data_IF_867344491766
#
_entry.id   IF_867344491766
#
_cell.length_a   1.000
_cell.length_b   1.000
_cell.length_c   1.000
_cell.angle_alpha   90.00
_cell.angle_beta   90.00
_cell.angle_gamma   90.00
#
_symmetry.space_group_name_H-M   'P 1'
#
loop_
_entity.id
_entity.type
_entity.pdbx_description
1 polymer ?
#
# COMPACT_ATOMS: atom_id res chain seq x y z
N UNK A 1 29.02 11.67 -1.75
CA UNK A 1 29.53 10.32 -1.03
C UNK A 1 29.58 8.86 -1.36
N UNK A 2 30.39 8.24 -1.69
CA UNK A 2 30.12 7.24 -2.09
C UNK A 2 29.67 6.31 -0.96
N UNK A 3 28.68 6.08 -1.10
CA UNK A 3 27.83 4.91 0.27
C UNK A 3 27.97 3.59 -1.25
N UNK A 4 28.27 2.63 -0.94
CA UNK A 4 28.20 1.44 -1.95
C UNK A 4 27.18 0.28 -0.62
N UNK A 5 26.78 -0.49 -1.46
CA UNK A 5 25.37 -1.92 -1.10
C UNK A 5 25.95 -2.44 0.48
N UNK A 6 27.08 -2.33 0.99
CA UNK A 6 27.44 -2.62 2.17
C UNK A 6 26.84 -2.05 3.07
N UNK A 7 27.22 -0.76 2.85
CA UNK A 7 26.83 0.39 4.07
C UNK A 7 25.28 0.61 3.96
N UNK A 8 24.47 0.31 3.04
CA UNK A 8 23.06 0.23 3.07
C UNK A 8 22.43 -1.34 3.54
N UNK A 9 23.40 -2.20 3.40
CA UNK A 9 22.47 -3.44 4.12
C UNK A 9 22.99 -3.38 5.42
N UNK A 10 23.86 -2.78 5.93
CA UNK A 10 24.39 -2.24 7.31
C UNK A 10 23.04 -1.50 8.10
N UNK A 11 22.30 -0.75 7.55
CA UNK A 11 21.21 0.66 7.83
C UNK A 11 20.34 -0.61 7.95
N UNK A 12 19.47 -1.35 6.47
CA UNK A 12 18.20 -2.37 6.61
C UNK A 12 18.37 -3.70 7.03
N UNK A 13 19.08 -4.22 7.16
CA UNK A 13 19.05 -5.60 6.81
C UNK A 13 18.66 -6.29 5.36
N UNK A 14 18.30 -5.69 4.56
CA UNK A 14 17.66 -6.29 2.93
C UNK A 14 18.43 -6.44 2.05
N UNK A 15 18.76 -7.08 1.41
CA UNK A 15 19.90 -7.28 0.45
C UNK A 15 18.97 -6.61 -0.56
N UNK A 16 17.82 -6.97 -1.07
CA UNK A 16 16.98 -6.31 -2.31
C UNK A 16 17.01 -4.72 -2.05
N UNK A 17 16.66 -3.97 -0.77
CA UNK A 17 17.06 -2.58 -0.60
C UNK A 17 18.51 -1.81 -0.62
N UNK A 18 19.28 -2.76 -0.76
CA UNK A 18 20.47 -2.22 -0.13
C UNK A 18 21.28 -2.10 -1.64
N UNK A 19 20.72 -3.31 -2.58
CA UNK A 19 21.56 -2.76 -3.95
C UNK A 19 20.17 -2.06 -4.76
N UNK A 20 19.38 -1.28 -4.48
CA UNK A 20 18.12 -0.36 -4.58
C UNK A 20 18.70 0.53 -4.52
N UNK A 21 18.96 1.06 -3.21
CA UNK A 21 20.02 2.15 -2.71
C UNK A 21 21.17 2.51 -3.36
N UNK A 22 22.07 1.47 -3.74
CA UNK A 22 22.87 1.25 -4.14
C UNK A 22 23.25 2.02 -5.52
N UNK A 23 22.35 1.72 -6.30
CA UNK A 23 21.88 1.62 -7.85
C UNK A 23 21.58 3.09 -7.87
N UNK A 24 20.51 3.98 -6.75
CA UNK A 24 20.41 4.94 -6.79
C UNK A 24 21.22 5.99 -6.34
N UNK A 25 22.51 5.84 -5.56
CA UNK A 25 23.75 6.50 -5.09
C UNK A 25 24.48 6.99 -6.36
N UNK A 26 24.76 8.04 -6.21
CA UNK A 26 25.20 8.63 -5.13
C UNK A 26 24.35 9.52 -4.52
N UNK A 27 23.69 10.06 -3.83
CA UNK A 27 22.84 11.03 -3.00
C UNK A 27 23.32 12.32 -2.64
N UNK A 28 22.63 13.76 -2.66
CA UNK A 28 22.97 14.61 -2.89
C UNK A 28 23.43 15.09 -1.08
N UNK A 29 22.13 14.82 -0.55
CA UNK A 29 22.04 15.00 1.01
C UNK A 29 21.12 13.96 1.41
N UNK A 30 21.47 13.94 3.12
CA UNK A 30 20.74 13.04 3.92
C UNK A 30 19.43 12.81 3.27
N UNK A 31 18.67 14.32 2.90
CA UNK A 31 17.22 14.01 3.29
C UNK A 31 16.84 13.15 1.52
N UNK A 32 17.47 13.55 0.64
CA UNK A 32 17.23 12.91 -0.62
C UNK A 32 17.83 11.34 -0.49
N UNK A 33 18.68 10.90 0.11
CA UNK A 33 18.94 9.55 0.52
C UNK A 33 17.75 8.86 1.69
N UNK A 34 17.37 9.62 2.24
CA UNK A 34 15.90 9.33 3.00
C UNK A 34 14.89 9.17 2.12
N UNK A 35 14.29 10.23 1.41
CA UNK A 35 13.03 10.26 0.61
C UNK A 35 13.36 9.26 -0.81
N UNK A 36 14.65 8.68 -1.28
CA UNK A 36 14.75 7.54 -1.89
C UNK A 36 14.76 6.15 -1.13
N UNK A 37 15.64 6.04 0.18
CA UNK A 37 15.07 4.85 1.32
C UNK A 37 13.60 4.41 1.04
N UNK A 38 12.81 5.62 1.51
CA UNK A 38 11.18 5.39 1.87
C UNK A 38 10.87 5.05 0.47
N UNK A 39 10.72 5.64 -0.45
CA UNK A 39 10.10 5.25 -2.14
C UNK A 39 10.71 3.57 -2.41
N UNK A 40 11.97 3.49 -2.30
CA UNK A 40 12.77 2.36 -2.48
C UNK A 40 11.92 1.09 -1.36
N UNK A 41 11.82 1.52 -0.37
CA UNK A 41 11.11 0.33 0.76
C UNK A 41 10.14 -0.26 0.76
N UNK A 42 9.05 0.93 0.38
CA UNK A 42 7.64 1.34 0.34
C UNK A 42 6.97 0.28 -1.33
N UNK A 43 7.69 0.80 -1.92
CA UNK A 43 7.34 0.87 -3.45
C UNK A 43 7.98 -0.26 -4.21
N UNK A 44 9.64 -0.48 -4.06
CA UNK A 44 10.10 -1.50 -4.93
C UNK A 44 11.35 -2.88 -3.59
N UNK A 45 11.39 -3.24 -2.40
CA UNK A 45 11.66 -3.81 -1.51
C UNK A 45 10.07 -4.60 -1.46
N UNK A 46 9.59 -6.17 -1.73
CA UNK A 46 8.91 -6.73 -1.68
C UNK A 46 8.97 -7.83 -0.36
N UNK A 47 7.85 -8.27 0.04
CA UNK A 47 7.77 -8.97 1.25
C UNK A 47 8.99 -9.94 1.47
N UNK A 48 9.91 -10.36 0.42
CA UNK A 48 10.68 -11.39 1.25
C UNK A 48 11.79 -10.35 1.65
N UNK A 49 11.97 -8.97 1.02
CA UNK A 49 12.49 -8.17 1.05
C UNK A 49 12.87 -7.65 2.89
N UNK A 50 11.46 -7.59 3.33
CA UNK A 50 10.68 -6.75 4.47
C UNK A 50 11.34 -7.82 5.46
N UNK A 51 10.56 -9.26 5.16
CA UNK A 51 11.18 -10.60 6.14
C UNK A 51 12.47 -10.34 6.50
N UNK A 52 13.65 -10.69 5.37
CA UNK A 52 14.65 -10.22 5.33
C UNK A 52 15.41 -9.79 6.14
N UNK A 53 14.89 -8.71 6.16
CA UNK A 53 15.05 -7.05 7.09
C UNK A 53 14.70 -7.84 8.96
N UNK A 54 13.69 -8.01 8.94
CA UNK A 54 13.24 -8.30 10.06
C UNK A 54 13.66 -9.86 10.54
N UNK A 55 14.43 -10.34 10.07
CA UNK A 55 15.09 -11.29 10.37
C UNK A 55 16.57 -10.89 11.03
N UNK A 56 16.88 -10.20 10.42
CA UNK A 56 18.67 -9.41 10.68
C UNK A 56 18.16 -8.56 11.93
N UNK A 57 16.94 -8.25 12.59
CA UNK A 57 17.29 -8.32 13.80
C UNK A 57 17.09 -8.72 14.67
N UNK A 58 17.88 -8.85 16.11
CA UNK A 58 17.78 -9.38 17.10
C UNK A 58 16.10 -8.98 18.00
N UNK A 59 15.92 -10.08 19.02
CA UNK A 59 14.79 -9.87 19.35
C UNK A 59 14.59 -8.91 20.89
N UNK A 60 13.77 -7.69 20.94
CA UNK A 60 14.38 -6.94 22.07
C UNK A 60 14.49 -7.24 23.60
N UNK A 61 15.70 -6.87 23.71
CA UNK A 61 15.99 -8.11 25.06
C UNK A 61 17.01 -9.15 25.31
N UNK A 62 17.61 -9.59 24.13
CA UNK A 62 18.08 -10.07 23.40
C UNK A 62 19.51 -9.50 23.15
N UNK A 63 21.04 -10.34 22.83
CA UNK A 63 21.91 -10.13 22.16
C UNK A 63 21.54 -10.35 20.95
N UNK A 64 22.46 -9.52 19.81
CA UNK A 64 22.48 -10.26 18.68
C UNK A 64 23.26 -11.66 18.55
N UNK A 65 22.71 -12.67 17.79
CA UNK A 65 23.72 -13.75 17.41
C UNK A 65 25.15 -13.70 16.98
N UNK A 66 25.64 -13.91 17.20
CA UNK A 66 26.88 -13.82 16.81
C UNK A 66 27.63 -14.63 15.09
N UNK A 67 26.16 -15.11 14.70
CA UNK A 67 26.43 -15.12 13.16
C UNK A 67 26.09 -13.98 11.89
N UNK A 68 25.91 -13.00 12.46
CA UNK A 68 25.06 -11.52 11.87
C UNK A 68 26.38 -11.27 10.66
N UNK A 69 25.10 -11.09 9.47
CA UNK A 69 26.10 -10.83 8.02
C UNK A 69 27.32 -9.30 8.26
N UNK A 70 26.73 -8.72 9.16
CA UNK A 70 27.26 -7.02 9.26
C UNK A 70 27.65 -7.29 11.39
N UNK A 71 28.67 -6.56 11.21
CA UNK A 71 29.27 -6.12 12.63
C UNK A 71 28.53 -4.79 13.05
N UNK A 72 28.72 -3.85 11.92
CA UNK A 72 28.31 -2.83 12.35
C UNK A 72 26.71 -2.02 12.67
N UNK A 73 25.95 -3.16 11.81
CA UNK A 73 24.59 -3.48 12.23
C UNK A 73 24.28 -4.23 13.87
N UNK A 74 25.04 -5.50 14.33
CA UNK A 74 24.87 -5.64 15.61
C UNK A 74 25.13 -4.50 16.54
N UNK A 75 26.01 -3.66 16.17
CA UNK A 75 26.78 -2.64 17.35
C UNK A 75 25.41 -1.45 17.25
N UNK A 76 25.16 -1.12 16.10
CA UNK A 76 24.08 -0.58 15.64
C UNK A 76 22.47 -0.55 16.73
N UNK A 77 22.60 -2.10 16.46
CA UNK A 77 20.77 -2.59 17.24
C UNK A 77 21.57 -2.24 18.72
N UNK A 78 22.70 -3.01 19.35
CA UNK A 78 22.84 -3.02 20.75
C UNK A 78 22.99 -1.05 21.08
N UNK A 79 23.03 -0.45 20.43
CA UNK A 79 22.85 1.29 20.68
C UNK A 79 21.44 1.38 20.76
N UNK A 80 20.74 0.98 19.79
CA UNK A 80 19.03 1.38 19.80
C UNK A 80 18.35 0.49 21.28
N UNK A 81 18.88 -0.12 21.54
CA UNK A 81 18.24 -0.66 22.75
C UNK A 81 18.31 -0.17 24.14
N UNK A 82 19.52 0.62 24.43
CA UNK A 82 20.44 1.31 25.61
C UNK A 82 19.46 1.54 26.67
N UNK A 83 18.65 2.09 26.36
CA UNK A 83 17.54 2.86 27.16
C UNK A 83 16.81 1.66 27.64
N UNK A 84 16.34 0.90 26.71
CA UNK A 84 15.54 0.14 26.98
C UNK A 84 16.24 -0.94 28.05
N UNK A 85 17.35 -1.56 28.23
CA UNK A 85 17.97 -2.33 28.73
C UNK A 85 18.59 -1.64 30.07
N UNK A 86 18.07 -0.50 30.11
CA UNK A 86 19.00 0.19 31.33
C UNK A 86 17.73 0.67 32.45
N UNK A 87 16.23 0.68 31.70
CA UNK A 87 15.02 0.28 32.34
C UNK A 87 14.72 -0.52 32.66
N UNK A 88 15.02 -1.79 32.58
CA UNK A 88 14.84 -3.07 32.83
C UNK A 88 15.07 -3.63 34.14
N UNK A 89 13.83 -3.93 34.76
CA UNK A 89 13.77 -4.61 36.15
C UNK A 89 13.53 -6.33 35.62
N UNK A 90 14.04 -6.82 36.47
CA UNK A 90 14.00 -8.35 36.64
C UNK A 90 12.49 -9.40 35.99
N UNK A 91 11.87 -8.64 36.85
CA UNK A 91 9.92 -9.06 36.19
C UNK A 91 9.68 -8.31 34.57
N UNK A 92 10.42 -7.23 34.36
CA UNK A 92 9.83 -6.18 33.23
C UNK A 92 10.69 -7.67 32.14
N UNK A 93 11.69 -7.91 32.79
CA UNK A 93 12.18 -8.89 31.40
C UNK A 93 12.06 -10.02 31.42
N UNK A 94 11.46 -10.73 32.23
CA UNK A 94 10.31 -11.93 31.58
C UNK A 94 9.15 -11.90 31.36
N UNK A 95 8.57 -10.68 31.72
CA UNK A 95 7.45 -10.27 30.74
C UNK A 95 6.96 -10.06 29.33
N UNK A 96 8.45 -8.96 28.88
CA UNK A 96 8.76 -8.78 27.64
C UNK A 96 9.46 -9.94 26.69
N UNK A 97 10.32 -11.06 27.59
CA UNK A 97 10.78 -12.39 26.85
C UNK A 97 8.82 -13.33 26.56
N UNK A 98 8.27 -13.41 27.65
CA UNK A 98 7.07 -14.09 27.34
C UNK A 98 6.04 -13.43 25.95
N UNK A 99 5.97 -12.00 25.77
CA UNK A 99 5.02 -11.20 24.82
C UNK A 99 5.71 -11.43 23.66
N UNK A 100 7.56 -11.10 23.53
CA UNK A 100 8.00 -11.86 22.28
C UNK A 100 7.89 -13.30 21.45
N UNK A 101 7.77 -14.01 22.85
CA UNK A 101 6.91 -15.51 22.28
C UNK A 101 5.80 -15.23 21.93
N UNK A 102 4.81 -15.20 22.48
CA UNK A 102 3.68 -14.82 22.16
C UNK A 102 3.52 -14.06 20.55
N UNK A 103 4.33 -13.04 20.47
CA UNK A 103 4.14 -12.02 19.44
C UNK A 103 4.87 -13.18 18.26
N UNK A 104 5.92 -13.67 18.16
CA UNK A 104 6.53 -14.52 17.22
C UNK A 104 5.45 -16.00 17.26
N UNK A 105 4.89 -16.54 18.02
CA UNK A 105 3.69 -17.24 17.42
C UNK A 105 2.80 -17.11 16.94
N UNK A 106 2.33 -15.55 17.21
CA UNK A 106 0.99 -15.36 16.09
C UNK A 106 1.40 -14.84 14.63
N UNK A 107 2.36 -14.04 15.12
CA UNK A 107 2.91 -13.23 13.44
C UNK A 107 3.60 -13.55 12.82
N UNK A 108 4.48 -14.94 13.11
CA UNK A 108 5.79 -15.49 12.59
C UNK A 108 6.96 -14.80 12.19
N UNK A 109 6.97 -13.56 12.97
CA UNK A 109 8.28 -12.77 12.61
C UNK A 109 8.24 -11.56 14.36
N UNK A 110 10.30 -11.28 14.03
CA UNK A 110 10.21 -10.54 15.57
C UNK A 110 9.17 -9.52 15.60
N UNK A 111 8.82 -9.18 17.23
CA UNK A 111 8.56 -7.79 16.98
C UNK A 111 9.48 -6.51 16.65
N UNK A 112 9.27 -6.01 16.51
CA UNK A 112 10.07 -4.60 15.48
C UNK A 112 9.34 -3.28 16.19
N UNK A 113 10.25 -2.78 16.60
CA UNK A 113 10.22 -1.36 17.28
C UNK A 113 11.25 -0.25 16.87
N UNK A 114 11.12 0.80 16.89
CA UNK A 114 12.67 1.62 16.89
C UNK A 114 12.86 2.44 18.15
N UNK A 115 13.29 1.29 18.69
CA UNK A 115 13.47 1.43 20.45
C UNK A 115 14.28 2.43 20.71
N UNK A 116 15.13 3.54 19.99
CA UNK A 116 15.95 4.42 20.26
C UNK A 116 15.26 5.53 20.94
N UNK A 117 15.71 5.41 22.00
CA UNK A 117 15.51 6.22 23.38
C UNK A 117 13.98 5.66 23.79
N UNK A 118 13.80 4.79 24.12
CA UNK A 118 12.32 4.11 24.87
C UNK A 118 13.29 3.31 25.95
N UNK A 119 12.36 3.27 26.60
CA UNK A 119 12.57 2.66 28.00
C UNK A 119 11.57 0.96 27.25
N UNK A 120 11.75 0.12 28.95
CA UNK A 120 10.87 -1.57 28.43
C UNK A 120 9.82 -1.10 28.63
N UNK A 121 9.42 -0.75 29.47
CA UNK A 121 7.71 0.02 29.78
C UNK A 121 7.08 0.35 28.23
N UNK A 122 7.51 1.34 28.04
CA UNK A 122 6.95 1.48 26.48
C UNK A 122 6.86 0.59 25.65
N UNK A 123 8.22 0.07 25.57
CA UNK A 123 7.90 -1.25 24.37
C UNK A 123 6.93 -2.42 24.87
N UNK A 124 6.85 -2.73 26.15
CA UNK A 124 6.18 -3.27 26.44
C UNK A 124 4.50 -3.15 26.11
N UNK A 125 4.48 -1.84 26.50
CA UNK A 125 3.12 -1.34 26.11
C UNK A 125 2.80 -0.89 24.47
N UNK A 126 3.58 -0.82 23.68
CA UNK A 126 3.76 -0.76 22.52
C UNK A 126 3.27 -2.53 22.16
N UNK A 127 3.91 -3.21 22.21
CA UNK A 127 3.91 -4.39 22.08
C UNK A 127 2.35 -4.87 22.49
N UNK A 128 1.88 -5.18 23.63
CA UNK A 128 1.07 -4.96 24.10
C UNK A 128 -0.39 -4.65 23.18
N UNK A 129 -0.52 -2.99 23.04
CA UNK A 129 -1.43 -2.39 21.54
C UNK A 129 -1.16 -2.78 20.55
N UNK A 130 -0.24 -3.34 19.69
CA UNK A 130 0.35 -4.21 19.04
C UNK A 130 -0.47 -5.75 18.90
N UNK A 131 -0.63 -6.28 19.65
CA UNK A 131 -0.65 -7.53 19.59
C UNK A 131 -2.04 -8.15 19.01
N UNK A 132 -3.29 -7.36 19.60
CA UNK A 132 -4.78 -7.48 19.01
C UNK A 132 -4.75 -7.60 17.14
N UNK A 133 -3.33 -7.07 16.53
CA UNK A 133 -3.65 -6.47 15.16
C UNK A 133 -3.87 -7.74 14.68
N UNK A 134 -4.46 -7.59 12.89
CA UNK A 134 -4.50 -8.79 12.59
C UNK A 134 -2.72 -8.55 11.68
N UNK A 135 -2.88 -9.92 10.98
CA UNK A 135 -1.57 -9.78 10.85
C UNK A 135 -0.92 -9.05 9.32
N UNK A 136 -1.99 -8.84 9.27
CA UNK A 136 -1.12 -7.86 7.75
C UNK A 136 -0.77 -6.30 8.09
N UNK A 137 -1.82 -5.66 9.11
CA UNK A 137 -1.99 -4.58 9.77
C UNK A 137 -0.45 -4.74 10.27
N UNK A 138 -0.12 -5.44 11.14
CA UNK A 138 1.09 -5.56 11.79
C UNK A 138 2.26 -5.86 10.95
N UNK A 139 2.37 -6.41 9.94
CA UNK A 139 3.16 -6.52 9.31
C UNK A 139 3.45 -5.31 8.74
N UNK A 140 2.67 -4.53 8.40
CA UNK A 140 2.81 -3.24 7.99
C UNK A 140 3.10 -1.87 8.81
N UNK A 141 2.78 -1.96 10.49
CA UNK A 141 3.16 -1.60 11.09
C UNK A 141 5.30 -1.86 11.11
N UNK A 142 5.05 -2.72 11.23
CA UNK A 142 6.46 -3.50 11.42
C UNK A 142 7.44 -3.26 10.32
N UNK A 143 6.94 -2.58 9.14
CA UNK A 143 7.40 -2.25 8.40
C UNK A 143 7.88 -0.72 8.18
N UNK A 144 7.12 -0.05 8.71
CA UNK A 144 6.86 1.27 9.04
C UNK A 144 8.10 1.30 10.21
N UNK A 145 8.37 0.78 11.41
CA UNK A 145 9.23 0.79 12.47
C UNK A 145 10.75 0.48 12.06
N UNK A 146 10.32 -0.36 10.82
CA UNK A 146 12.01 -1.05 10.35
C UNK A 146 12.69 0.13 9.53
N UNK A 147 11.43 1.43 9.11
CA UNK A 147 11.82 2.44 8.27
C UNK A 147 12.66 3.19 8.98
N UNK A 148 11.75 3.89 9.94
CA UNK A 148 12.37 4.52 11.06
C UNK A 148 13.72 4.12 12.16
N UNK A 149 14.08 3.04 11.71
CA UNK A 149 15.34 2.29 12.59
C UNK A 149 16.44 2.68 10.73
N UNK A 150 15.45 2.90 9.66
CA UNK A 150 16.68 2.93 8.48
C UNK A 150 17.16 4.49 8.34
N UNK A 151 16.15 4.82 8.97
CA UNK A 151 16.08 6.74 8.79
C UNK A 151 17.64 6.85 9.67
N UNK A 152 16.96 6.37 10.76
CA UNK A 152 18.48 6.85 12.06
C UNK A 152 19.97 6.33 12.05
N UNK A 153 19.79 5.01 11.31
CA UNK A 153 20.74 4.53 10.82
C UNK A 153 21.46 5.03 9.89
N UNK A 154 20.95 5.63 8.82
CA UNK A 154 21.35 6.54 7.87
C UNK A 154 21.78 7.98 7.69
N UNK A 155 21.30 8.62 8.66
CA UNK A 155 21.49 9.76 9.04
C UNK A 155 23.44 9.35 10.24
N UNK A 156 23.60 8.43 11.06
CA UNK A 156 24.77 7.99 11.72
C UNK A 156 25.81 7.74 10.12
N UNK A 157 25.42 7.06 9.34
CA UNK A 157 26.02 6.55 8.17
C UNK A 157 26.76 8.32 7.33
N UNK A 158 26.02 9.14 7.12
CA UNK A 158 25.85 10.22 7.04
C UNK A 158 26.29 11.05 7.47
N UNK A 159 26.95 11.27 9.15
CA UNK A 159 27.16 12.23 9.91
C UNK A 159 29.03 11.42 9.78
N UNK A 160 29.03 10.38 10.25
CA UNK A 160 30.37 9.69 10.09
C UNK A 160 31.14 9.55 8.77
N UNK A 161 30.28 9.21 7.49
CA UNK A 161 31.36 9.89 6.45
C UNK A 161 31.31 10.87 5.99
N UNK A 162 30.82 11.86 6.60
CA UNK A 162 31.01 13.53 6.59
C UNK A 162 32.37 14.59 7.52
N UNK A 163 32.27 13.23 8.91
CA UNK A 163 33.40 13.80 9.61
C UNK A 163 34.61 13.45 8.79
N UNK A 164 34.89 11.85 8.20
CA UNK A 164 35.81 12.04 7.46
C UNK A 164 36.78 12.62 6.20
N UNK A 165 35.70 13.58 5.71
CA UNK A 165 35.71 14.19 4.22
C UNK A 165 36.40 15.60 5.22
N UNK A 166 36.47 15.77 6.52
CA UNK A 166 36.47 17.18 6.89
C UNK A 166 38.05 16.80 7.79
N UNK A 167 38.91 16.54 7.23
CA UNK A 167 40.12 17.03 7.84
C UNK A 167 41.04 18.05 7.35
N UNK A 168 40.65 19.07 6.52
CA UNK A 168 41.06 19.96 6.65
C UNK A 168 40.73 21.49 6.42
N UNK A 169 41.48 22.56 7.23
CA UNK A 169 41.00 23.35 7.67
C UNK A 169 39.66 24.18 8.41
N UNK A 170 39.77 23.99 9.73
CA UNK A 170 39.25 25.21 10.57
C UNK A 170 39.14 26.50 9.98
N UNK A 171 38.24 27.83 10.39
CA UNK A 171 37.67 27.76 10.85
C UNK A 171 36.51 29.14 10.63
N UNK A 172 36.08 29.99 11.57
CA UNK A 172 34.35 29.82 11.39
C UNK A 172 33.72 31.47 11.14
N UNK A 173 32.79 31.35 11.11
CA UNK A 173 31.81 32.52 11.62
C UNK A 173 30.27 32.37 11.47
N UNK A 174 29.31 32.77 12.52
CA UNK A 174 27.86 33.06 13.29
C UNK A 174 27.69 33.91 12.79
N UNK A 175 25.98 34.03 12.15
CA UNK A 175 25.12 34.90 12.87
C UNK A 175 23.40 34.40 12.25
N UNK A 176 22.21 35.11 12.91
CA UNK A 176 21.20 34.75 13.28
C UNK A 176 19.98 34.63 12.55
N UNK A 177 18.79 34.30 12.50
CA UNK A 177 17.67 34.60 12.49
C UNK A 177 16.43 34.94 11.48
N UNK A 178 15.84 33.98 11.76
CA UNK A 178 14.35 34.14 11.29
C UNK A 178 13.59 34.73 9.93
N UNK A 179 12.30 33.25 9.70
CA UNK A 179 11.03 33.96 9.51
C UNK A 179 10.37 33.33 9.19
N UNK A 180 8.84 32.74 9.87
CA UNK A 180 8.00 31.55 9.21
C UNK A 180 6.70 32.34 8.61
N UNK A 181 6.21 31.77 7.73
CA UNK A 181 4.91 32.11 7.19
C UNK A 181 5.03 32.39 5.82
N UNK A 182 4.45 31.37 5.13
CA UNK A 182 3.49 32.27 4.04
C UNK A 182 3.00 30.94 3.82
N UNK A 183 1.38 30.85 3.12
CA UNK A 183 0.95 29.87 2.34
C UNK A 183 0.07 28.88 3.11
N UNK A 184 -1.19 28.97 3.33
CA UNK A 184 -2.24 28.48 3.26
C UNK A 184 -3.31 29.55 2.43
N UNK A 185 -3.70 29.02 0.95
CA UNK A 185 -4.35 29.37 -0.11
C UNK A 185 -4.74 29.03 -0.80
N UNK A 186 -6.33 28.28 -0.85
CA UNK A 186 -6.94 27.82 -2.38
C UNK A 186 -7.24 26.12 -2.07
N UNK A 187 -8.65 26.57 -1.28
CA UNK A 187 -9.78 25.71 -1.51
C UNK A 187 -11.28 26.67 -1.11
N UNK A 188 -11.55 27.31 -2.04
CA UNK A 188 -12.90 27.97 -1.89
C UNK A 188 -13.42 28.31 -3.15
N UNK A 189 -13.79 27.55 -4.18
CA UNK A 189 -15.14 27.80 -5.30
C UNK A 189 -15.45 26.64 -5.80
N UNK A 190 -16.80 25.98 -5.34
CA UNK A 190 -17.41 25.54 -6.06
C UNK A 190 -19.22 24.57 -4.83
N UNK A 191 -20.13 26.05 -4.48
CA UNK A 191 -21.13 25.93 -4.02
C UNK A 191 -22.13 27.47 -4.16
N UNK A 192 -22.81 27.09 -5.88
CA UNK A 192 -24.59 27.15 -5.22
C UNK A 192 -24.75 27.12 -6.59
N UNK A 193 -25.87 26.90 -7.26
CA UNK A 193 -26.30 27.32 -8.63
C UNK A 193 -27.36 28.48 -8.62
N UNK A 194 -27.53 28.50 -10.02
CA UNK A 194 -29.16 28.16 -10.10
C UNK A 194 -29.91 27.74 -11.41
N UNK A 195 -31.03 27.32 -11.29
CA UNK A 195 -31.56 26.60 -12.17
C UNK A 195 -32.39 27.18 -13.29
N UNK A 196 -32.84 26.90 -14.20
CA UNK A 196 -33.72 26.76 -15.48
C UNK A 196 -34.56 26.21 -16.74
N UNK A 197 -35.41 26.04 -17.05
CA UNK A 197 -36.10 25.57 -17.85
C UNK A 197 -37.45 26.08 -18.27
N UNK A 198 -38.48 25.95 -18.96
CA UNK A 198 -37.65 25.28 -20.38
C UNK A 198 -38.17 25.64 -21.60
N UNK A 199 -37.77 24.68 -22.83
CA UNK A 199 -38.57 25.03 -23.79
C UNK A 199 -38.10 23.64 -24.67
N UNK A 200 -39.49 22.97 -26.00
CA UNK A 200 -39.63 21.61 -25.78
C UNK A 200 -39.21 21.66 -27.30
N UNK A 201 -38.80 20.01 -28.15
CA UNK A 201 -38.74 18.97 -29.08
C UNK A 201 -38.03 17.93 -29.11
N UNK A 202 -38.73 16.54 -28.72
CA UNK A 202 -38.53 15.53 -29.42
C UNK A 202 -37.17 15.14 -29.77
N UNK A 203 -36.51 14.53 -28.67
CA UNK A 203 -35.48 13.52 -29.53
C UNK A 203 -35.79 12.54 -27.95
N UNK A 204 -35.52 11.51 -27.69
CA UNK A 204 -35.70 10.81 -26.27
C UNK A 204 -33.96 11.19 -25.81
N UNK A 205 -33.63 12.33 -25.24
CA UNK A 205 -32.27 12.82 -24.47
C UNK A 205 -32.77 11.89 -23.38
N UNK A 206 -32.01 10.69 -22.90
CA UNK A 206 -31.44 10.29 -21.48
C UNK A 206 -31.25 11.57 -20.42
N UNK A 207 -31.39 11.82 -19.29
CA UNK A 207 -31.43 12.70 -18.05
C UNK A 207 -29.84 12.31 -17.80
N UNK A 208 -29.34 10.83 -17.91
CA UNK A 208 -27.86 10.84 -17.03
C UNK A 208 -27.04 11.40 -18.27
N UNK A 209 -25.97 11.49 -17.52
CA UNK A 209 -24.58 11.56 -18.23
C UNK A 209 -23.49 10.44 -18.63
N UNK A 210 -24.28 9.26 -17.65
CA UNK A 210 -23.82 8.22 -17.85
C UNK A 210 -24.58 6.92 -18.16
N UNK A 211 -24.17 5.72 -18.84
CA UNK A 211 -24.28 4.62 -18.21
C UNK A 211 -24.82 4.06 -16.82
N UNK A 212 -26.18 2.97 -16.74
CA UNK A 212 -26.50 2.96 -15.54
C UNK A 212 -25.57 2.18 -14.91
N UNK A 213 -24.83 1.09 -15.78
CA UNK A 213 -24.03 0.20 -14.86
C UNK A 213 -22.02 0.71 -15.15
N UNK A 214 -21.73 0.78 -14.68
CA UNK A 214 -20.14 1.57 -14.44
C UNK A 214 -19.34 1.17 -13.55
N UNK A 215 -17.99 0.95 -13.96
CA UNK A 215 -16.85 0.01 -13.03
C UNK A 215 -15.63 0.98 -13.46
N UNK A 216 -14.93 0.51 -12.30
CA UNK A 216 -13.70 1.27 -12.06
C UNK A 216 -12.76 0.09 -11.40
N UNK A 217 -11.29 0.06 -11.82
CA UNK A 217 -10.75 -1.12 -11.49
C UNK A 217 -9.09 -0.27 -10.87
N UNK A 218 -8.92 -1.03 -9.33
CA UNK A 218 -8.06 -0.38 -9.11
C UNK A 218 -7.06 -1.58 -8.71
N UNK A 219 -6.03 -1.58 -9.26
CA UNK A 219 -4.41 -2.42 -8.83
C UNK A 219 -4.31 -1.86 -7.19
N UNK A 220 -4.43 -2.73 -6.03
CA UNK A 220 -3.88 -3.21 -5.28
C UNK A 220 -2.99 -3.32 -4.85
N UNK A 221 -2.61 -3.98 -5.52
CA UNK A 221 -0.84 -4.42 -5.52
C UNK A 221 -0.09 -3.76 -5.60
N UNK A 222 -0.43 -2.26 -6.75
CA UNK A 222 0.29 -1.04 -7.28
C UNK A 222 0.03 0.09 -6.62
N UNK A 223 -0.96 0.45 -5.76
CA UNK A 223 -1.79 1.47 -5.00
C UNK A 223 -2.26 1.95 -6.69
N UNK A 224 -2.74 2.17 -7.82
CA UNK A 224 -3.04 2.52 -8.64
C UNK A 224 -3.72 1.96 -9.56
N UNK A 225 -4.60 3.26 -10.26
CA UNK A 225 -5.53 2.67 -11.26
C UNK A 225 -5.15 1.01 -12.13
N UNK A 226 -5.75 0.20 -12.74
CA UNK A 226 -5.73 -0.64 -13.70
C UNK A 226 -5.62 -0.27 -15.08
N UNK A 227 -4.86 0.39 -15.71
CA UNK A 227 -4.78 1.00 -16.96
C UNK A 227 -4.83 -0.04 -17.95
N UNK A 228 -5.84 -0.35 -19.27
CA UNK A 228 -5.69 -1.13 -20.21
C UNK A 228 -6.41 -2.32 -19.96
N UNK A 229 -6.65 -2.88 -19.07
CA UNK A 229 -7.87 -3.77 -17.99
C UNK A 229 -9.07 -3.98 -19.66
N UNK A 230 -9.05 -4.87 -20.23
CA UNK A 230 -10.46 -5.29 -20.85
C UNK A 230 -11.47 -5.87 -19.97
N UNK A 231 -12.74 -4.97 -20.15
CA UNK A 231 -14.00 -5.19 -19.37
C UNK A 231 -15.24 -5.63 -20.76
N UNK A 232 -15.95 -6.29 -20.12
CA UNK A 232 -16.94 -6.60 -21.08
C UNK A 232 -18.84 -6.95 -20.09
N UNK A 233 -19.76 -6.19 -20.66
CA UNK A 233 -20.77 -6.59 -20.33
C UNK A 233 -21.65 -7.79 -20.89
N UNK A 234 -22.10 -8.09 -20.00
CA UNK A 234 -23.52 -9.29 -20.84
C UNK A 234 -24.70 -9.43 -19.50
N UNK A 235 -25.42 -9.74 -20.31
CA UNK A 235 -27.27 -9.38 -19.61
C UNK A 235 -27.65 -11.56 -19.99
N UNK A 236 -28.25 -11.79 -19.32
CA UNK A 236 -28.80 -12.80 -19.59
C UNK A 236 -30.24 -12.97 -19.67
N UNK A 237 -30.31 -13.44 -20.99
CA UNK A 237 -31.54 -13.33 -21.94
C UNK A 237 -32.10 -14.55 -22.05
N UNK A 238 -32.47 -15.86 -21.31
CA UNK A 238 -32.72 -17.08 -21.24
C UNK A 238 -34.00 -17.08 -20.37
N UNK A 239 -35.14 -16.87 -21.10
CA UNK A 239 -36.30 -17.11 -20.13
C UNK A 239 -36.70 -17.81 -19.66
N UNK A 240 -36.38 -18.97 -19.95
CA UNK A 240 -36.90 -20.48 -19.12
C UNK A 240 -36.37 -20.89 -17.83
N UNK A 241 -34.67 -20.32 -17.66
CA UNK A 241 -33.82 -20.01 -16.41
C UNK A 241 -33.24 -19.22 -15.74
N UNK A 242 -33.15 -18.81 -15.03
CA UNK A 242 -32.02 -18.11 -14.41
C UNK A 242 -30.67 -18.65 -14.47
N UNK A 243 -29.52 -17.99 -14.75
CA UNK A 243 -28.00 -18.64 -14.47
C UNK A 243 -28.10 -19.37 -12.99
N UNK A 244 -27.67 -20.66 -13.04
CA UNK A 244 -27.60 -21.00 -11.69
C UNK A 244 -26.01 -21.95 -11.88
N UNK A 245 -25.25 -21.79 -10.69
CA UNK A 245 -23.79 -22.51 -10.30
C UNK A 245 -23.70 -23.88 -10.66
N UNK A 246 -24.61 -24.53 -10.81
CA UNK A 246 -24.63 -26.05 -11.10
C UNK A 246 -25.08 -26.51 -12.34
N UNK A 247 -25.47 -25.83 -13.50
CA UNK A 247 -25.63 -25.61 -14.39
C UNK A 247 -24.77 -25.07 -15.84
N UNK A 248 -23.96 -25.87 -16.66
CA UNK A 248 -23.60 -24.75 -17.52
C UNK A 248 -24.45 -23.84 -18.61
N UNK A 249 -24.17 -22.57 -18.51
CA UNK A 249 -24.61 -21.35 -18.93
C UNK A 249 -24.49 -21.77 -20.91
N UNK A 250 -25.75 -22.59 -21.71
CA UNK A 250 -26.02 -22.94 -22.93
C UNK A 250 -26.13 -21.90 -23.47
N UNK A 251 -26.05 -20.45 -23.50
CA UNK A 251 -26.81 -20.21 -24.68
C UNK A 251 -27.25 -18.88 -23.85
N UNK A 252 -26.86 -18.49 -22.75
CA UNK A 252 -28.25 -17.26 -21.89
C UNK A 252 -27.64 -16.05 -22.01
N UNK A 253 -26.18 -15.89 -22.01
CA UNK A 253 -25.31 -14.73 -22.11
C UNK A 253 -25.16 -13.41 -23.69
N UNK A 254 -25.82 -12.35 -23.27
CA UNK A 254 -25.93 -11.81 -24.61
C UNK A 254 -25.05 -10.41 -24.36
N UNK A 255 -23.95 -10.09 -25.20
CA UNK A 255 -23.18 -9.37 -25.00
C UNK A 255 -23.97 -7.74 -25.13
N UNK A 256 -23.93 -6.81 -23.63
CA UNK A 256 -24.20 -5.24 -23.97
C UNK A 256 -23.10 -4.26 -24.34
N UNK A 257 -21.83 -4.66 -23.77
CA UNK A 257 -20.55 -3.95 -24.40
C UNK A 257 -19.23 -4.14 -23.92
N UNK A 258 -18.40 -3.91 -24.34
CA UNK A 258 -16.53 -3.92 -24.02
C UNK A 258 -16.48 -2.43 -24.06
N UNK A 259 -14.84 -2.52 -23.24
CA UNK A 259 -14.03 -1.74 -23.52
C UNK A 259 -13.22 -1.99 -22.62
N UNK A 260 -11.65 -1.02 -22.82
CA UNK A 260 -10.78 -1.25 -21.78
C UNK A 260 -10.59 -0.01 -20.80
N UNK A 261 -9.63 -0.13 -19.58
CA UNK A 261 -10.17 1.01 -18.91
C UNK A 261 -9.03 1.91 -18.95
N UNK A 262 -9.15 3.36 -18.48
CA UNK A 262 -8.43 4.56 -18.72
C UNK A 262 -7.38 4.74 -17.91
N UNK A 263 -6.83 5.98 -18.12
CA UNK A 263 -6.01 6.34 -17.03
C UNK A 263 -6.47 6.10 -15.46
N UNK A 264 -7.39 6.25 -15.50
CA UNK A 264 -8.26 6.25 -14.05
C UNK A 264 -8.94 5.40 -13.64
N UNK A 265 -8.75 4.03 -14.63
CA UNK A 265 -8.98 2.96 -14.29
C UNK A 265 -10.57 2.66 -14.64
N UNK A 266 -11.28 3.64 -15.59
CA UNK A 266 -12.38 3.14 -15.56
C UNK A 266 -12.66 3.01 -16.78
N UNK A 267 -13.71 2.17 -16.86
CA UNK A 267 -14.31 1.66 -18.04
C UNK A 267 -14.64 2.11 -18.43
N UNK A 268 -14.54 2.27 -20.25
CA UNK A 268 -15.71 3.03 -21.18
C UNK A 268 -16.50 2.69 -21.07
N UNK A 269 -17.87 3.31 -22.04
CA UNK A 269 -18.55 3.00 -22.41
C UNK A 269 -19.38 1.47 -22.57
N UNK A 270 -20.19 0.69 -21.48
CA UNK A 270 -20.33 -0.64 -21.39
C UNK A 270 -21.53 -1.14 -21.74
N UNK A 271 -22.48 0.21 -21.79
CA UNK A 271 -24.23 0.38 -22.64
C UNK A 271 -23.94 1.44 -23.18
N UNK A 272 -25.43 1.33 -23.31
CA UNK A 272 -25.95 2.73 -23.92
C UNK A 272 -26.88 3.50 -22.73
N UNK A 273 -26.47 5.11 -22.98
CA UNK A 273 -26.96 5.59 -21.65
C UNK A 273 -28.47 5.81 -22.36
N UNK A 274 -29.44 5.24 -20.66
CA UNK A 274 -30.53 4.70 -20.58
C UNK A 274 -30.94 5.23 -19.39
N UNK A 275 -32.17 6.07 -19.13
CA UNK A 275 -32.80 6.49 -17.85
C UNK A 275 -33.37 5.11 -16.90
N UNK A 276 -33.94 4.19 -17.71
CA UNK A 276 -34.03 2.99 -17.19
C UNK A 276 -33.29 2.03 -17.56
N UNK A 277 -32.35 1.20 -16.96
CA UNK A 277 -31.67 -0.27 -17.07
C UNK A 277 -32.98 -1.44 -17.04
N UNK A 278 -32.97 -2.45 -17.90
CA UNK A 278 -33.58 -3.50 -18.27
C UNK A 278 -33.32 -4.58 -16.84
N UNK A 279 -34.60 -4.73 -16.00
CA UNK A 279 -34.04 -5.71 -14.79
C UNK A 279 -33.50 -6.96 -15.60
N UNK A 280 -32.97 -7.68 -14.75
CA UNK A 280 -32.49 -8.94 -14.76
C UNK A 280 -30.92 -9.36 -14.65
N UNK A 281 -30.42 -10.09 -15.30
CA UNK A 281 -29.03 -10.89 -14.31
C UNK A 281 -27.75 -10.22 -14.87
N UNK A 282 -26.89 -9.36 -15.00
CA UNK A 282 -26.01 -9.17 -15.67
C UNK A 282 -24.66 -9.59 -15.11
N UNK A 283 -23.69 -9.83 -16.01
CA UNK A 283 -22.20 -10.15 -15.55
C UNK A 283 -21.48 -9.46 -16.54
N UNK A 284 -20.04 -8.85 -15.53
CA UNK A 284 -19.14 -8.10 -16.34
C UNK A 284 -17.82 -8.93 -15.90
N UNK A 285 -17.58 -8.98 -16.65
CA UNK A 285 -16.29 -9.89 -16.97
C UNK A 285 -14.49 -8.99 -17.25
N UNK A 286 -13.05 -9.39 -15.99
CA UNK A 286 -12.71 -8.26 -16.69
C UNK A 286 -11.29 -9.61 -16.92
N UNK A 287 -10.39 -8.60 -18.03
CA UNK A 287 -9.50 -9.99 -18.36
C UNK A 287 -8.09 -10.20 -17.66
N UNK A 288 -8.26 -10.30 -16.60
CA UNK A 288 -7.04 -10.02 -15.68
C UNK A 288 -5.91 -10.58 -16.29
N UNK A 289 -5.55 -11.78 -16.69
CA UNK A 289 -4.56 -12.82 -17.13
C UNK A 289 -4.01 -11.98 -18.07
N UNK A 290 -4.40 -10.36 -19.20
CA UNK A 290 -4.26 -10.14 -20.33
C UNK A 290 -3.22 -8.96 -19.46
N UNK A 291 -3.81 -8.46 -18.15
CA UNK A 291 -3.96 -7.35 -17.74
C UNK A 291 -2.00 -7.51 -16.99
N UNK A 292 -2.19 -8.65 -16.18
CA UNK A 292 -1.49 -9.32 -15.30
C UNK A 292 -0.97 -10.58 -15.64
N UNK A 293 0.03 -11.00 -16.54
CA UNK A 293 0.68 -12.08 -17.11
C UNK A 293 0.84 -13.04 -15.63
N UNK A 294 0.65 -14.11 -15.27
CA UNK A 294 0.98 -14.83 -14.59
C UNK A 294 0.60 -14.77 -12.90
N UNK A 295 -0.33 -13.73 -12.91
CA UNK A 295 -1.31 -13.43 -11.67
C UNK A 295 -2.22 -14.93 -11.71
N UNK A 296 -2.69 -15.28 -10.43
CA UNK A 296 -3.27 -16.17 -10.19
C UNK A 296 -4.85 -16.57 -10.69
N UNK A 297 -5.69 -15.43 -11.24
CA UNK A 297 -7.16 -15.11 -11.92
C UNK A 297 -6.57 -15.16 -13.33
N UNK A 298 -6.80 -16.08 -14.44
CA UNK A 298 -7.22 -15.97 -15.73
C UNK A 298 -7.96 -14.61 -16.23
N UNK A 299 -8.75 -14.86 -15.83
CA UNK A 299 -10.28 -13.81 -15.66
C UNK A 299 -11.04 -13.95 -14.42
N UNK A 300 -11.57 -12.59 -14.17
CA UNK A 300 -12.75 -12.60 -13.49
C UNK A 300 -13.97 -12.28 -13.40
N UNK A 301 -15.13 -12.93 -13.19
CA UNK A 301 -16.52 -12.62 -13.68
C UNK A 301 -17.31 -12.48 -11.90
N UNK A 302 -18.17 -11.35 -12.21
CA UNK A 302 -18.90 -10.69 -11.49
C UNK A 302 -20.33 -10.82 -11.82
N UNK A 303 -21.32 -11.69 -10.89
CA UNK A 303 -22.74 -11.83 -11.88
C UNK A 303 -23.75 -11.28 -10.51
N UNK A 304 -24.39 -10.25 -11.15
CA UNK A 304 -25.37 -9.73 -10.37
C UNK A 304 -26.74 -8.92 -10.48
N UNK A 305 -27.96 -9.11 -10.03
CA UNK A 305 -29.25 -8.72 -10.32
C UNK A 305 -29.24 -7.90 -9.90
N UNK A 306 -30.32 -6.69 -10.82
CA UNK A 306 -31.05 -5.78 -11.10
C UNK A 306 -32.35 -6.19 -11.11
N UNK A 307 -33.30 -5.21 -9.75
CA UNK A 307 -34.20 -6.00 -9.84
C UNK A 307 -35.14 -4.46 -10.77
N UNK A 308 -36.61 -5.04 -10.65
CA UNK A 308 -37.42 -4.23 -11.50
C UNK A 308 -37.61 -2.59 -10.48
N UNK A 309 -37.75 -2.77 -9.37
CA UNK A 309 -37.60 -1.66 -8.27
C UNK A 309 -36.19 -0.51 -8.55
N UNK A 310 -35.35 -1.28 -9.05
CA UNK A 310 -33.86 -0.74 -8.88
C UNK A 310 -33.93 0.05 -10.42
N UNK A 311 -34.40 -0.22 -11.47
CA UNK A 311 -34.34 0.54 -12.98
C UNK A 311 -33.67 2.02 -13.08
N UNK A 312 -34.45 2.83 -12.37
CA UNK A 312 -33.61 4.09 -12.25
C UNK A 312 -32.15 4.15 -11.36
N UNK A 313 -31.73 3.41 -10.55
CA UNK A 313 -30.92 3.35 -9.87
C UNK A 313 -29.45 3.82 -10.95
N UNK A 314 -28.48 3.99 -10.44
CA UNK A 314 -27.18 3.54 -10.73
C UNK A 314 -26.32 2.44 -10.08
N UNK A 315 -25.44 1.92 -11.24
CA UNK A 315 -24.71 0.32 -10.40
C UNK A 315 -23.49 0.97 -10.98
N UNK A 316 -22.57 1.21 -9.66
CA UNK A 316 -21.07 0.81 -9.81
C UNK A 316 -20.71 -0.45 -9.58
N UNK A 317 -20.27 -1.21 -10.57
CA UNK A 317 -19.21 -2.62 -9.89
C UNK A 317 -18.03 -2.72 -9.89
N UNK A 318 -17.32 -1.71 -9.13
CA UNK A 318 -15.99 -1.62 -9.16
C UNK A 318 -15.14 -3.23 -9.14
N UNK A 319 -13.79 -3.17 -9.44
CA UNK A 319 -13.04 -4.56 -9.07
C UNK A 319 -11.73 -3.77 -8.60
N UNK A 320 -11.55 -4.43 -7.16
CA UNK A 320 -10.18 -4.08 -6.73
C UNK A 320 -9.23 -5.55 -6.42
N UNK A 321 -8.17 -5.37 -7.43
CA UNK A 321 -7.85 -6.39 -7.86
C UNK A 321 -6.04 -6.27 -7.54
N UNK A 322 -5.89 -7.63 -6.89
CA UNK A 322 -4.62 -8.11 -7.30
C UNK A 322 -4.05 -9.36 -8.18
N UNK A 323 -2.84 -9.89 -7.84
CA UNK A 323 -2.29 -10.84 -8.55
C UNK A 323 -3.31 -12.23 -7.93
N UNK A 324 -3.59 -11.79 -6.79
CA UNK A 324 -3.94 -13.32 -5.74
C UNK A 324 -5.11 -13.20 -4.99
N UNK A 325 -5.86 -11.26 -4.80
CA UNK A 325 -7.00 -11.36 -4.09
C UNK A 325 -7.41 -10.68 -5.01
N UNK A 326 -9.27 -10.31 -5.39
CA UNK A 326 -10.15 -9.39 -5.46
C UNK A 326 -10.50 -9.06 -4.70
N UNK A 327 -11.66 -8.05 -4.74
CA UNK A 327 -12.89 -7.58 -3.90
C UNK A 327 -13.77 -7.10 -4.63
N UNK A 328 -14.89 -6.62 -5.02
CA UNK A 328 -15.80 -5.95 -5.09
C UNK A 328 -17.04 -5.31 -4.51
N UNK A 329 -17.77 -4.46 -4.95
CA UNK A 329 -19.21 -4.14 -3.71
C UNK A 329 -20.00 -4.04 -4.90
N UNK A 330 -21.28 -3.47 -4.18
CA UNK A 330 -22.19 -2.49 -4.56
C UNK A 330 -22.32 -0.99 -4.66
N UNK A 331 -21.29 0.21 -5.33
CA UNK A 331 -21.81 1.07 -5.33
C UNK A 331 -22.64 1.76 -5.66
N UNK A 332 -22.84 3.48 -5.96
CA UNK A 332 -23.66 4.56 -5.93
C UNK A 332 -23.38 5.25 -7.22
#
# INVERSE_FOLDING_TARGET
>A
MGLDEKDFLACCGSSKFAMEMASASPFKTLEDAITNARDIWFNKVDVNGWLEAFEAHPQIGKSPSPNHKSETFAQWSKGEQTTALATATGSSLLELSDWNAKYMQKFGFVFLICASGRSTSEILAELKKRYPNRPIVEFENAAQEQMKITELRLAKLFSTKGESAFTHDQQPMALKNKAEEDRVSIIGAHLTAPSQEPADKSSQISSRTRPPITTHVLDVSRGSPAVGMDVKLEMWMNVQSRPSFDKTDIGGWVMQGFSTTDKDGRSGQLMSIVDSVNPGIYRISFNTGKYCPGGFFPYVSLVFEIRETQKSEHFHVPLLFSPFSLTTYRGS
#
